data_IF_450799030155
#
_entry.id   IF_450799030155
#
_cell.length_a   1.000
_cell.length_b   1.000
_cell.length_c   1.000
_cell.angle_alpha   90.00
_cell.angle_beta   90.00
_cell.angle_gamma   90.00
#
_symmetry.space_group_name_H-M   'P 1'
#
loop_
_entity.id
_entity.type
_entity.pdbx_description
1 polymer ?
#
# COMPACT_ATOMS: atom_id res chain seq x y z
N UNK A 1 16.38 2.69 -3.14
CA UNK A 1 15.75 3.96 -3.48
C UNK A 1 14.28 4.14 -2.81
N UNK A 2 13.61 5.12 -2.43
CA UNK A 2 12.73 5.45 -1.61
C UNK A 2 11.79 4.77 -2.70
N UNK A 3 10.57 3.84 -2.31
CA UNK A 3 9.60 3.79 -2.87
C UNK A 3 8.03 4.22 -2.31
N UNK A 4 6.71 4.28 -2.68
CA UNK A 4 5.59 4.53 -2.33
C UNK A 4 4.69 3.51 -2.66
N UNK A 5 3.85 3.22 -1.55
CA UNK A 5 3.12 2.56 -1.89
C UNK A 5 1.82 2.94 -1.32
N UNK A 6 0.68 3.13 -2.15
CA UNK A 6 -0.51 2.95 -1.75
C UNK A 6 -1.81 2.22 -1.54
N UNK A 7 -2.68 2.84 -0.17
CA UNK A 7 -3.13 1.68 0.74
C UNK A 7 -4.54 2.54 0.63
N UNK A 8 -5.79 1.59 0.45
CA UNK A 8 -7.27 2.60 0.48
C UNK A 8 -8.03 1.37 1.23
N UNK A 9 -8.92 1.76 1.94
CA UNK A 9 -9.94 1.15 2.42
C UNK A 9 -11.11 1.68 3.48
N UNK A 10 -12.45 1.05 3.24
CA UNK A 10 -13.55 1.41 3.83
C UNK A 10 -13.75 1.71 5.25
N UNK A 11 -12.83 0.63 5.60
CA UNK A 11 -12.01 1.02 7.17
C UNK A 11 -10.90 1.29 7.52
N UNK A 12 -10.83 2.22 8.86
CA UNK A 12 -9.87 2.48 9.35
C UNK A 12 -8.67 0.92 10.05
N UNK A 13 -9.62 0.50 10.35
CA UNK A 13 -9.18 -1.17 11.20
C UNK A 13 -8.40 -2.00 9.79
N UNK A 14 -9.25 -2.26 9.24
CA UNK A 14 -8.69 -2.80 7.65
C UNK A 14 -7.45 -2.34 6.76
N UNK A 15 -7.34 -0.92 6.78
CA UNK A 15 -6.40 -0.18 5.94
C UNK A 15 -5.15 -0.31 7.22
N UNK A 16 -5.11 -0.41 8.16
CA UNK A 16 -4.17 -0.51 9.89
C UNK A 16 -3.60 -1.94 9.52
N UNK A 17 -4.33 -2.85 8.89
CA UNK A 17 -3.99 -4.55 9.68
C UNK A 17 -3.06 -4.18 7.44
N UNK A 18 -3.58 -4.00 6.52
CA UNK A 18 -3.27 -3.84 5.18
C UNK A 18 -1.77 -3.37 5.68
N UNK A 19 -1.37 -2.41 6.44
CA UNK A 19 0.13 -1.70 6.22
C UNK A 19 0.58 -2.21 7.01
N UNK A 20 -0.09 -2.55 8.02
CA UNK A 20 1.03 -3.78 9.10
C UNK A 20 1.57 -4.84 8.66
N UNK A 21 0.56 -5.91 7.57
CA UNK A 21 0.99 -6.83 6.91
C UNK A 21 2.54 -6.48 6.30
N UNK A 22 2.22 -5.13 5.39
CA UNK A 22 3.17 -5.05 4.15
C UNK A 22 4.46 -4.75 4.95
N UNK A 23 4.49 -3.80 6.22
CA UNK A 23 5.28 -3.60 7.58
C UNK A 23 6.41 -4.74 7.91
N UNK A 24 5.45 -5.75 7.77
CA UNK A 24 5.89 -6.71 8.83
C UNK A 24 6.92 -7.93 7.23
N UNK A 25 5.93 -7.57 5.83
CA UNK A 25 6.32 -8.15 4.96
C UNK A 25 7.76 -8.38 5.03
N UNK A 26 8.32 -9.39 3.87
CA UNK A 26 10.23 -9.76 3.27
C UNK A 26 10.13 -8.06 2.80
N UNK A 27 9.25 -7.28 2.28
CA UNK A 27 10.07 -6.58 0.98
C UNK A 27 10.18 -5.26 1.39
N UNK A 28 10.47 -4.73 2.98
CA UNK A 28 10.20 -3.54 3.82
C UNK A 28 11.46 -3.72 4.72
N UNK A 29 12.79 -2.77 4.43
CA UNK A 29 13.68 -2.73 5.05
C UNK A 29 13.32 -1.78 5.76
N UNK A 30 12.84 -0.39 5.67
CA UNK A 30 12.67 0.92 6.21
C UNK A 30 11.66 1.52 6.33
N UNK A 31 11.30 2.58 7.20
CA UNK A 31 9.78 3.34 6.77
C UNK A 31 10.58 4.76 7.00
N UNK A 32 10.48 4.99 6.00
CA UNK A 32 10.78 6.64 5.77
C UNK A 32 9.04 7.63 6.59
N UNK A 33 8.09 7.53 6.12
CA UNK A 33 6.98 8.15 5.87
C UNK A 33 5.65 7.32 5.67
N UNK A 34 4.71 7.74 6.50
CA UNK A 34 3.47 7.11 6.64
C UNK A 34 2.67 8.51 6.48
N UNK A 35 1.65 8.64 5.23
CA UNK A 35 0.54 9.92 5.46
C UNK A 35 -0.63 9.29 5.15
N UNK A 36 -1.77 9.47 6.22
CA UNK A 36 -2.84 9.21 6.23
C UNK A 36 -3.93 10.55 5.53
N UNK A 37 -4.97 9.96 5.19
CA UNK A 37 -5.90 10.61 4.39
C UNK A 37 -7.36 10.32 4.14
N UNK A 38 -8.48 10.91 4.46
CA UNK A 38 -9.67 10.53 4.82
C UNK A 38 -10.21 11.38 3.57
N UNK A 39 -11.32 10.72 2.61
CA UNK A 39 -11.91 11.63 1.81
C UNK A 39 -13.07 10.78 1.67
N UNK A 40 -14.40 11.52 1.65
CA UNK A 40 -15.50 10.88 1.03
C UNK A 40 -15.82 10.90 -0.43
N UNK A 41 -16.57 10.05 -0.86
CA UNK A 41 -16.71 9.50 -1.78
C UNK A 41 -18.16 9.30 -2.18
N UNK A 42 -19.15 10.22 -3.45
CA UNK A 42 -20.06 9.65 -3.73
C UNK A 42 -20.27 9.20 -4.27
N UNK A 43 -20.82 7.26 -3.86
CA UNK A 43 -20.81 6.89 -4.78
C UNK A 43 -22.15 6.53 -5.69
N UNK A 44 -22.38 6.69 -7.03
CA UNK A 44 -23.82 6.65 -7.43
C UNK A 44 -24.62 5.47 -7.30
N UNK A 45 -25.84 5.73 -6.67
CA UNK A 45 -26.75 4.03 -6.44
C UNK A 45 -27.64 4.41 -8.27
N UNK A 46 -27.40 3.15 -8.69
CA UNK A 46 -27.75 2.98 -10.05
C UNK A 46 -29.34 2.70 -10.41
N UNK A 47 -29.57 3.22 -8.78
CA UNK A 47 -31.67 2.86 -8.22
C UNK A 47 -32.15 4.05 -8.56
N UNK A 48 -31.72 5.25 -7.52
CA UNK A 48 -32.49 6.30 -6.80
C UNK A 48 -31.96 7.35 -7.36
N UNK A 49 -30.86 7.73 -7.79
CA UNK A 49 -30.03 9.01 -7.89
C UNK A 49 -29.55 9.68 -6.83
N UNK A 50 -29.51 8.81 -5.54
CA UNK A 50 -28.99 9.65 -4.22
C UNK A 50 -27.77 9.28 -3.93
N UNK A 51 -26.92 9.71 -3.90
CA UNK A 51 -25.66 9.67 -3.70
C UNK A 51 -24.86 9.23 -2.34
N UNK A 52 -24.85 8.09 -1.70
CA UNK A 52 -24.45 7.55 -0.50
C UNK A 52 -22.63 7.69 -0.22
N UNK A 53 -22.80 9.11 1.05
CA UNK A 53 -21.13 9.61 1.14
C UNK A 53 -20.57 7.85 1.87
N UNK A 54 -19.38 7.38 1.13
CA UNK A 54 -18.75 6.35 1.56
C UNK A 54 -17.47 7.09 1.98
N UNK A 55 -17.04 6.66 3.18
CA UNK A 55 -15.73 6.84 4.23
C UNK A 55 -14.62 6.34 2.98
N UNK A 56 -13.86 6.74 2.58
CA UNK A 56 -12.26 5.95 1.92
C UNK A 56 -11.30 6.70 2.95
N UNK A 57 -11.05 5.57 3.68
CA UNK A 57 -9.51 6.16 4.35
C UNK A 57 -8.39 5.60 3.20
N UNK A 58 -7.35 6.25 3.39
CA UNK A 58 -6.31 5.99 2.26
C UNK A 58 -4.62 6.56 3.41
N UNK A 59 -3.82 5.28 3.06
CA UNK A 59 -2.14 6.17 3.07
C UNK A 59 -1.44 5.94 2.04
N UNK A 60 -0.39 6.69 1.86
CA UNK A 60 0.65 6.87 1.33
C UNK A 60 1.73 6.33 2.41
N UNK A 61 2.46 4.94 2.12
CA UNK A 61 3.48 4.36 3.03
C UNK A 61 4.83 4.64 1.86
N UNK A 62 5.68 5.50 2.26
CA UNK A 62 7.08 5.81 2.04
C UNK A 62 8.09 4.95 2.53
N UNK A 63 8.63 3.90 1.90
CA UNK A 63 9.22 2.91 2.30
C UNK A 63 11.10 2.64 1.54
N UNK A 64 12.08 1.88 2.28
CA UNK A 64 12.98 1.27 1.57
C UNK A 64 12.73 -0.11 1.42
N UNK A 65 12.86 -0.68 0.39
CA UNK A 65 12.68 -2.38 -0.01
C UNK A 65 13.94 -2.96 0.87
N UNK A 66 14.37 -3.48 0.95
CA UNK A 66 15.03 -4.96 1.00
C UNK A 66 16.07 -5.33 -0.26
N UNK A 67 17.01 -4.81 0.01
CA UNK A 67 18.07 -5.19 -1.20
C UNK A 67 18.64 -6.52 -0.77
N UNK A 68 17.84 -7.75 -1.65
CA UNK A 68 18.10 -9.01 -1.65
C UNK A 68 19.83 -9.21 -1.93
N UNK A 69 20.61 -9.87 -1.21
CA UNK A 69 21.80 -9.91 -1.68
C UNK A 69 21.95 -10.59 -3.47
N UNK A 70 21.86 -10.01 -4.23
CA UNK A 70 22.54 -10.69 -5.45
C UNK A 70 23.50 -11.50 -5.29
N UNK A 71 23.05 -12.96 -5.65
CA UNK A 71 23.85 -14.16 -5.61
C UNK A 71 25.05 -13.49 -6.88
N UNK A 72 26.60 -13.13 -6.72
CA UNK A 72 27.51 -13.18 -7.60
C UNK A 72 27.72 -14.28 -8.47
N UNK A 73 27.26 -15.48 -8.07
CA UNK A 73 27.40 -16.92 -9.10
C UNK A 73 26.30 -17.14 -9.76
N UNK A 74 25.06 -16.74 -10.09
CA UNK A 74 24.21 -17.13 -11.08
C UNK A 74 24.13 -16.24 -12.76
N UNK A 75 25.47 -15.89 -13.24
CA UNK A 75 26.32 -15.96 -14.32
C UNK A 75 26.58 -17.23 -15.13
N UNK A 76 24.76 -17.63 -15.78
CA UNK A 76 24.70 -17.83 -17.58
C UNK A 76 25.99 -19.20 -17.52
N UNK A 77 25.25 -20.47 -17.10
CA UNK A 77 26.24 -21.98 -17.25
C UNK A 77 25.10 -22.14 -18.46
N UNK A 78 25.24 -21.47 -19.84
CA UNK A 78 24.59 -22.19 -20.99
C UNK A 78 26.02 -23.03 -21.53
N UNK A 79 25.67 -24.51 -21.84
CA UNK A 79 26.52 -24.98 -22.14
C UNK A 79 26.58 -25.58 -23.90
#
# INVERSE_FOLDING_TARGET
MPKVKIFYSESPERLEDDINEFLNGGEVSDVIDIKFSTSAVALPDERHGTADPMGLFSALVFYREKIEPVDPGSFFSFG
#
